data_IF_489086438766
#
_entry.id   IF_489086438766
#
_cell.length_a   1.000
_cell.length_b   1.000
_cell.length_c   1.000
_cell.angle_alpha   90.00
_cell.angle_beta   90.00
_cell.angle_gamma   90.00
#
_symmetry.space_group_name_H-M   'P 1'
#
loop_
_entity.id
_entity.type
_entity.pdbx_description
1 polymer ?
#
# COMPACT_ATOMS: atom_id res chain seq x y z
N UNK A 1 -21.45 -3.35 27.85
CA UNK A 1 -20.17 -3.55 28.66
C UNK A 1 -19.53 -4.90 27.70
N UNK A 2 -19.52 -4.43 26.01
CA UNK A 2 -18.87 -5.94 25.57
C UNK A 2 -18.36 -5.15 24.32
N UNK A 3 -17.08 -4.63 24.14
CA UNK A 3 -16.43 -3.73 23.10
C UNK A 3 -15.30 -4.11 23.04
N UNK A 4 -14.54 -5.29 23.38
CA UNK A 4 -13.06 -5.79 23.71
C UNK A 4 -12.78 -7.02 23.00
N UNK A 5 -13.05 -7.50 21.84
CA UNK A 5 -12.41 -8.42 21.77
C UNK A 5 -12.54 -8.80 20.12
N UNK A 6 -11.63 -8.01 19.13
CA UNK A 6 -11.00 -8.04 18.19
C UNK A 6 -10.02 -7.11 17.30
N UNK A 7 -8.74 -8.05 18.29
CA UNK A 7 -7.64 -7.20 17.72
C UNK A 7 -6.68 -8.10 18.13
N UNK A 8 -6.57 -9.86 18.13
CA UNK A 8 -5.61 -10.50 18.37
C UNK A 8 -5.65 -12.03 17.69
N UNK A 9 -6.13 -11.74 16.02
CA UNK A 9 -5.21 -12.95 15.05
C UNK A 9 -3.97 -12.40 14.47
N UNK A 10 -3.61 -13.12 15.28
CA UNK A 10 -2.20 -13.32 14.75
C UNK A 10 -2.18 -14.42 12.57
N UNK A 11 -2.16 -13.23 12.18
CA UNK A 11 -2.31 -13.29 10.28
C UNK A 11 -1.64 -14.72 9.95
N UNK A 12 -1.36 -16.20 9.78
CA UNK A 12 -0.17 -16.88 9.69
C UNK A 12 0.51 -16.23 8.30
N UNK A 13 1.96 -16.41 8.65
CA UNK A 13 2.56 -15.84 7.30
C UNK A 13 2.91 -16.62 6.00
N UNK A 14 1.79 -16.84 5.94
CA UNK A 14 1.57 -17.68 3.92
C UNK A 14 0.47 -16.82 3.42
N UNK A 15 0.40 -15.81 3.23
CA UNK A 15 -0.93 -15.22 2.52
C UNK A 15 -0.56 -14.18 1.30
N UNK A 16 -0.10 -14.57 0.28
CA UNK A 16 -0.66 -13.68 -0.85
C UNK A 16 -1.01 -14.37 -2.12
N UNK A 17 -1.46 -15.51 -2.49
CA UNK A 17 -1.55 -16.06 -4.23
C UNK A 17 -2.87 -16.55 -4.66
N UNK A 18 -4.05 -15.67 -5.08
CA UNK A 18 -5.36 -16.13 -6.06
C UNK A 18 -4.54 -15.41 -7.02
N UNK A 19 -4.00 -16.65 -8.08
CA UNK A 19 -3.59 -16.30 -9.66
C UNK A 19 -2.96 -15.63 -10.12
N UNK A 20 -2.06 -15.27 -9.52
CA UNK A 20 -0.79 -14.08 -10.43
C UNK A 20 0.06 -15.92 -10.33
N UNK A 21 0.69 -16.35 -11.35
CA UNK A 21 1.48 -17.43 -11.55
C UNK A 21 2.87 -17.11 -10.30
N UNK A 22 3.00 -18.13 -9.65
CA UNK A 22 3.82 -18.22 -8.78
C UNK A 22 4.83 -18.30 -9.29
N UNK A 23 5.51 -16.74 -8.96
CA UNK A 23 6.80 -15.91 -8.71
C UNK A 23 7.40 -16.57 -7.28
N UNK A 24 7.74 -17.48 -7.24
CA UNK A 24 8.68 -18.48 -5.88
C UNK A 24 9.57 -16.81 -5.77
N UNK A 25 9.63 -16.85 -4.51
CA UNK A 25 10.59 -15.45 -4.08
C UNK A 25 11.83 -15.68 -4.49
N UNK A 26 12.07 -17.02 -5.09
CA UNK A 26 13.47 -17.50 -5.86
C UNK A 26 13.30 -16.85 -7.02
N UNK A 27 12.76 -16.06 -7.72
CA UNK A 27 12.64 -15.75 -9.13
C UNK A 27 12.25 -14.26 -9.20
N UNK A 28 12.48 -13.59 -8.69
CA UNK A 28 12.31 -11.70 -8.36
C UNK A 28 13.48 -11.37 -9.06
N UNK A 29 14.02 -10.44 -9.67
CA UNK A 29 14.92 -9.64 -10.11
C UNK A 29 15.74 -9.08 -8.41
N UNK A 30 17.20 -9.05 -8.43
CA UNK A 30 17.66 -8.41 -7.05
C UNK A 30 17.55 -7.32 -7.03
N UNK A 31 17.10 -6.39 -6.26
CA UNK A 31 17.14 -5.11 -6.21
C UNK A 31 18.87 -4.74 -5.09
N UNK A 32 19.76 -4.30 -5.60
CA UNK A 32 20.46 -3.39 -4.90
C UNK A 32 20.34 -2.66 -3.60
N UNK A 33 21.06 -2.99 -2.52
CA UNK A 33 21.05 -2.18 -1.21
C UNK A 33 20.56 -0.70 -1.84
N UNK A 34 21.66 -0.50 -2.17
CA UNK A 34 21.81 1.52 -2.41
C UNK A 34 21.75 1.26 -4.57
N UNK A 35 20.19 1.83 -4.65
CA UNK A 35 20.26 2.22 -6.24
C UNK A 35 19.99 3.73 -6.34
N UNK A 36 20.64 4.30 -7.05
CA UNK A 36 21.17 5.90 -8.13
C UNK A 36 20.58 5.80 -8.94
N UNK A 37 19.64 7.27 -9.09
CA UNK A 37 18.81 7.68 -10.04
C UNK A 37 19.24 9.05 -10.08
N UNK A 38 18.86 9.67 -11.44
CA UNK A 38 18.89 11.36 -11.49
C UNK A 38 18.99 12.21 -10.43
N UNK A 39 17.33 12.21 -9.67
CA UNK A 39 17.04 13.08 -8.89
C UNK A 39 17.17 12.43 -7.14
N UNK A 40 17.67 11.01 -7.68
CA UNK A 40 16.65 10.19 -5.88
C UNK A 40 17.43 9.05 -5.88
N UNK A 41 17.76 8.73 -4.30
CA UNK A 41 18.46 7.40 -4.43
C UNK A 41 17.39 6.56 -3.72
N UNK A 42 17.29 4.93 -4.03
CA UNK A 42 16.65 3.94 -3.20
C UNK A 42 17.91 3.67 -2.27
N UNK A 43 17.04 3.31 -1.02
CA UNK A 43 17.52 2.52 0.52
C UNK A 43 16.78 1.45 0.32
N UNK A 44 17.32 0.19 0.31
CA UNK A 44 16.70 -0.73 0.33
C UNK A 44 16.11 -1.31 2.12
N UNK A 45 14.89 -1.61 2.52
CA UNK A 45 14.62 -1.59 4.49
C UNK A 45 15.61 -2.55 4.77
N UNK A 46 16.05 -3.90 3.98
CA UNK A 46 16.56 -5.01 4.50
C UNK A 46 15.81 -5.72 5.64
N UNK A 47 14.28 -5.87 5.13
CA UNK A 47 13.51 -6.55 5.71
C UNK A 47 13.05 -7.56 4.80
N UNK A 48 13.60 -8.22 3.65
CA UNK A 48 12.84 -9.21 3.27
C UNK A 48 11.81 -10.04 3.33
N UNK A 49 10.33 -9.91 2.64
CA UNK A 49 9.59 -10.79 3.74
C UNK A 49 8.88 -11.61 2.48
N UNK A 50 7.26 -12.27 2.41
CA UNK A 50 5.91 -12.36 1.97
C UNK A 50 5.77 -11.27 1.54
N UNK A 51 5.34 -10.29 2.06
CA UNK A 51 4.70 -9.01 2.08
C UNK A 51 5.50 -7.70 1.44
N UNK A 52 7.04 -7.68 1.95
CA UNK A 52 7.49 -6.98 1.87
C UNK A 52 8.54 -7.00 0.13
N UNK A 53 8.63 -7.95 -0.30
CA UNK A 53 9.51 -8.94 -1.43
C UNK A 53 10.87 -8.80 -0.86
N UNK A 54 11.50 -8.00 -1.84
CA UNK A 54 13.23 -7.68 -1.82
C UNK A 54 12.90 -7.11 -0.64
N UNK A 55 12.37 -6.45 -0.13
CA UNK A 55 12.39 -5.44 1.06
C UNK A 55 11.95 -3.59 1.40
N UNK A 56 11.15 -3.03 2.02
CA UNK A 56 10.87 -1.49 2.19
C UNK A 56 11.78 -0.74 0.97
N UNK A 57 11.38 0.08 -0.05
CA UNK A 57 12.12 1.24 -0.46
C UNK A 57 11.66 2.07 -0.15
N UNK A 58 12.66 2.37 0.64
CA UNK A 58 13.20 3.95 1.28
C UNK A 58 14.00 4.67 0.11
N UNK A 59 13.57 6.24 -0.12
CA UNK A 59 13.86 6.79 -1.15
C UNK A 59 14.43 8.30 -0.50
N UNK A 60 16.04 9.03 -0.62
CA UNK A 60 16.20 9.63 -0.39
C UNK A 60 16.08 10.63 -1.75
N UNK A 61 15.16 11.57 -1.52
CA UNK A 61 14.72 12.30 -2.96
C UNK A 61 15.81 13.57 -2.68
N UNK A 62 15.71 14.62 -4.06
CA UNK A 62 16.25 15.68 -4.01
C UNK A 62 17.68 15.57 -4.67
N UNK A 63 18.54 17.11 -4.78
CA UNK A 63 19.78 16.80 -5.35
C UNK A 63 21.05 17.63 -4.42
N UNK A 64 20.41 18.52 -3.87
CA UNK A 64 21.09 19.43 -2.82
C UNK A 64 21.34 18.91 -1.21
N UNK A 65 21.80 19.81 -0.57
CA UNK A 65 22.16 18.44 0.66
C UNK A 65 21.13 18.65 1.29
N UNK A 66 20.23 19.42 1.72
CA UNK A 66 18.51 18.63 2.54
C UNK A 66 18.04 17.88 1.54
N UNK A 67 17.81 17.18 1.75
CA UNK A 67 16.57 15.96 0.97
C UNK A 67 15.78 15.29 1.81
N UNK A 68 14.62 15.03 1.26
CA UNK A 68 13.39 14.62 1.77
C UNK A 68 13.43 12.86 1.90
N UNK A 69 13.79 12.21 3.15
CA UNK A 69 13.26 10.73 2.98
C UNK A 69 12.10 10.45 2.98
N UNK A 70 11.17 9.11 2.22
CA UNK A 70 10.39 8.86 1.71
C UNK A 70 10.50 7.34 2.19
N UNK A 71 9.42 6.89 3.59
CA UNK A 71 9.47 5.70 4.39
C UNK A 71 10.85 5.52 4.59
N UNK A 72 10.57 4.39 6.12
CA UNK A 72 11.87 3.57 6.28
C UNK A 72 11.93 2.64 6.28
N UNK A 73 11.91 1.55 7.34
CA UNK A 73 11.71 0.22 7.27
C UNK A 73 11.38 -0.54 8.54
N UNK A 74 11.22 -1.48 9.22
CA UNK A 74 10.85 -2.05 10.37
C UNK A 74 11.73 -1.61 11.59
N UNK A 75 11.48 -1.47 12.12
CA UNK A 75 11.98 -1.36 13.56
C UNK A 75 13.11 -1.88 13.74
N UNK A 76 14.15 -1.72 14.54
CA UNK A 76 15.36 -2.41 15.01
C UNK A 76 16.11 -3.02 13.77
N UNK A 77 15.97 -2.47 12.39
CA UNK A 77 16.89 -2.70 11.22
C UNK A 77 18.30 -1.79 11.12
N UNK A 78 19.46 -2.34 11.58
CA UNK A 78 20.58 -1.76 12.09
C UNK A 78 21.38 -1.55 10.60
N UNK A 79 21.42 -2.24 9.90
CA UNK A 79 21.73 -2.69 8.31
C UNK A 79 21.25 -1.78 8.04
N UNK A 80 20.09 -0.98 7.78
CA UNK A 80 19.24 -0.29 6.91
C UNK A 80 20.07 0.82 7.51
N UNK A 81 19.84 0.91 9.11
CA UNK A 81 20.15 2.64 8.90
C UNK A 81 21.85 2.51 9.04
N UNK A 82 22.91 1.71 9.02
CA UNK A 82 24.11 2.02 8.90
C UNK A 82 24.50 2.25 7.06
N UNK A 83 23.52 1.81 6.22
CA UNK A 83 23.20 2.19 4.78
C UNK A 83 22.58 3.66 4.84
N UNK A 84 21.35 4.26 5.30
CA UNK A 84 21.16 5.59 5.61
C UNK A 84 22.51 6.46 5.60
N UNK A 85 22.97 6.36 6.52
CA UNK A 85 23.99 6.68 7.67
C UNK A 85 25.68 6.86 6.05
N UNK A 86 25.69 5.59 5.63
CA UNK A 86 26.68 5.38 4.37
C UNK A 86 26.22 6.34 3.23
N UNK A 87 25.01 6.70 2.82
CA UNK A 87 24.38 7.65 1.71
C UNK A 87 24.34 8.52 2.26
N UNK A 88 24.47 9.13 3.18
CA UNK A 88 24.43 10.54 3.49
C UNK A 88 25.36 11.42 3.74
N UNK A 89 26.24 10.34 4.15
CA UNK A 89 27.18 10.64 4.27
C UNK A 89 28.53 11.26 2.73
N UNK A 90 27.81 10.06 1.73
CA UNK A 90 28.59 9.99 0.69
C UNK A 90 27.92 11.04 -0.52
N UNK A 91 27.03 11.50 -0.06
CA UNK A 91 26.11 12.31 -1.26
C UNK A 91 26.65 13.43 -0.24
N UNK A 92 26.86 13.85 0.92
CA UNK A 92 26.90 15.23 1.72
C UNK A 92 25.78 15.90 1.85
N UNK A 93 25.04 14.74 2.71
CA UNK A 93 23.20 15.49 2.32
C UNK A 93 22.66 15.26 4.03
N UNK A 94 21.97 15.92 4.42
CA UNK A 94 20.99 15.87 5.89
C UNK A 94 19.81 15.99 5.43
N UNK A 95 18.92 14.96 6.25
CA UNK A 95 17.48 14.55 5.74
C UNK A 95 16.82 16.50 6.47
N UNK A 96 15.88 16.54 5.48
CA UNK A 96 15.35 18.22 6.34
C UNK A 96 13.73 17.33 6.78
N UNK A 97 13.41 16.18 5.75
CA UNK A 97 12.05 15.49 6.16
C UNK A 97 11.69 14.66 5.92
N UNK A 98 11.21 13.70 6.68
CA UNK A 98 11.30 12.62 6.43
C UNK A 98 9.04 12.41 6.32
N UNK A 99 8.84 11.75 5.26
CA UNK A 99 7.41 11.32 4.63
C UNK A 99 7.26 9.98 4.69
N UNK A 100 6.44 9.88 5.64
CA UNK A 100 5.72 8.07 5.86
C UNK A 100 4.17 8.15 5.23
N UNK A 101 4.44 7.17 4.32
CA UNK A 101 3.34 6.69 3.48
C UNK A 101 2.14 6.46 3.94
N UNK A 102 2.71 6.00 4.93
CA UNK A 102 1.30 4.80 5.77
C UNK A 102 1.86 4.33 7.28
N UNK A 103 0.71 3.96 8.08
CA UNK A 103 1.30 3.24 9.39
C UNK A 103 2.05 2.11 9.63
N UNK A 104 1.94 1.47 8.63
CA UNK A 104 2.63 -0.24 8.45
C UNK A 104 3.85 0.04 8.88
N UNK A 105 4.52 -0.93 9.63
CA UNK A 105 5.53 -0.94 10.90
C UNK A 105 6.80 -1.23 9.71
N UNK A 106 6.52 -1.40 8.72
CA UNK A 106 8.21 -1.56 7.50
C UNK A 106 7.53 -0.29 6.92
N UNK A 107 6.93 0.61 7.03
CA UNK A 107 7.30 2.13 6.25
C UNK A 107 7.64 3.17 7.78
N UNK A 108 7.20 3.18 8.75
CA UNK A 108 7.27 4.11 10.21
C UNK A 108 8.43 3.82 10.84
N UNK A 109 8.78 2.09 10.83
CA UNK A 109 8.90 1.53 12.33
C UNK A 109 10.70 2.00 12.54
N UNK A 110 11.27 2.45 11.91
CA UNK A 110 12.52 2.79 12.08
C UNK A 110 12.74 4.09 11.78
N UNK A 111 11.86 4.80 12.20
CA UNK A 111 12.05 6.38 12.49
C UNK A 111 12.54 6.81 13.78
N UNK A 112 12.62 5.98 15.10
CA UNK A 112 13.04 6.45 16.25
C UNK A 112 14.50 5.58 16.15
N UNK A 113 15.14 4.50 14.96
CA UNK A 113 16.32 4.18 14.52
C UNK A 113 17.33 5.34 14.24
N UNK A 114 16.92 5.76 13.28
CA UNK A 114 17.20 7.01 12.64
C UNK A 114 17.49 8.39 13.90
N UNK A 115 16.77 8.57 15.04
CA UNK A 115 16.69 9.74 15.49
C UNK A 115 17.91 9.40 16.61
N UNK A 116 17.69 8.05 17.40
CA UNK A 116 18.67 7.43 18.23
C UNK A 116 20.53 7.41 17.33
N UNK A 117 19.99 7.45 16.23
CA UNK A 117 21.53 7.66 15.40
C UNK A 117 21.65 9.34 15.09
N UNK A 118 21.09 10.09 15.26
CA UNK A 118 21.00 11.74 14.90
C UNK A 118 20.83 11.93 13.43
N UNK A 119 20.59 10.45 12.63
CA UNK A 119 20.71 10.96 11.62
C UNK A 119 19.32 11.94 10.86
N UNK A 120 18.47 12.21 11.73
CA UNK A 120 17.30 12.85 11.63
C UNK A 120 17.33 13.68 13.35
N UNK A 121 17.07 15.36 13.27
CA UNK A 121 17.07 15.76 14.55
C UNK A 121 16.43 16.70 14.88
N UNK A 122 16.05 17.60 15.70
CA UNK A 122 15.39 18.64 15.84
C UNK A 122 14.60 19.22 14.51
N UNK A 123 15.64 19.59 13.74
CA UNK A 123 16.04 20.28 12.31
C UNK A 123 14.97 19.27 11.14
N UNK A 124 14.89 18.37 11.53
CA UNK A 124 14.28 17.37 10.81
C UNK A 124 12.60 17.06 11.06
N UNK A 125 11.49 17.12 10.33
CA UNK A 125 10.28 16.97 10.88
C UNK A 125 9.79 15.51 10.24
N UNK A 126 8.87 15.11 10.62
CA UNK A 126 8.36 13.67 10.49
C UNK A 126 6.98 13.72 10.24
N UNK A 127 6.51 13.32 9.27
CA UNK A 127 5.31 13.75 9.02
C UNK A 127 4.27 12.33 8.45
N UNK A 128 3.25 12.12 8.57
CA UNK A 128 2.10 11.03 8.05
C UNK A 128 0.54 11.82 7.90
N UNK A 129 -0.11 11.22 7.36
CA UNK A 129 -1.28 11.43 7.52
C UNK A 129 -1.76 10.84 8.73
N UNK A 130 -3.14 11.51 8.87
CA UNK A 130 -3.80 11.09 10.35
C UNK A 130 -4.71 9.61 9.91
N UNK A 131 -4.89 8.52 10.46
CA UNK A 131 -5.69 7.16 10.59
C UNK A 131 -7.01 8.25 10.88
N UNK A 132 -8.18 7.13 10.06
CA UNK A 132 -9.37 7.32 10.14
C UNK A 132 -10.10 6.12 11.26
N UNK A 133 -9.84 5.24 11.51
CA UNK A 133 -9.97 3.84 12.53
C UNK A 133 -9.62 4.35 13.76
N UNK A 134 -8.30 5.24 14.23
CA UNK A 134 -7.67 5.42 14.92
C UNK A 134 -7.65 6.70 15.56
N UNK A 135 -7.57 7.31 16.94
CA UNK A 135 -7.11 8.75 17.15
C UNK A 135 -5.47 8.53 17.64
N UNK A 136 -4.46 9.03 17.00
CA UNK A 136 -3.22 9.37 17.14
C UNK A 136 -3.08 10.86 18.11
N UNK A 137 -2.15 10.27 18.82
CA UNK A 137 -1.33 11.62 19.36
C UNK A 137 -0.22 12.00 18.65
N UNK A 138 0.38 12.87 17.73
CA UNK A 138 0.85 13.52 16.79
C UNK A 138 1.82 13.67 17.63
N UNK A 139 1.92 14.92 18.79
CA UNK A 139 2.71 15.50 19.39
C UNK A 139 3.48 14.39 20.50
N UNK A 140 3.18 13.42 20.91
CA UNK A 140 3.41 12.23 21.53
C UNK A 140 4.97 11.73 20.49
N UNK A 141 3.90 11.19 19.81
CA UNK A 141 4.99 10.69 18.33
C UNK A 141 5.94 11.58 17.44
N UNK A 142 6.26 12.54 18.15
CA UNK A 142 6.99 13.80 17.65
C UNK A 142 6.71 13.92 16.21
N UNK A 143 5.54 13.68 15.63
CA UNK A 143 4.97 13.56 13.89
C UNK A 143 4.28 14.91 13.84
N UNK A 144 4.24 15.56 12.56
CA UNK A 144 3.66 16.13 12.02
C UNK A 144 2.52 15.54 11.07
N UNK A 145 1.22 16.14 11.10
CA UNK A 145 0.26 15.99 10.45
C UNK A 145 -0.03 16.00 8.94
N UNK A 146 -0.24 14.99 7.73
CA UNK A 146 0.42 15.75 6.79
C UNK A 146 -1.84 15.73 6.25
N UNK A 147 -1.60 16.56 5.22
CA UNK A 147 -2.90 16.73 4.78
C UNK A 147 -2.77 16.56 3.10
N UNK A 148 -4.07 16.20 2.52
CA UNK A 148 -4.32 15.74 1.23
C UNK A 148 -3.66 17.78 0.44
N UNK A 149 -3.07 17.30 -0.94
CA UNK A 149 -2.54 18.83 -1.71
C UNK A 149 -1.35 19.01 -0.95
N UNK A 150 -0.52 18.66 0.07
CA UNK A 150 0.83 19.20 1.20
C UNK A 150 1.83 19.15 -0.25
N UNK A 151 2.36 20.38 -0.13
CA UNK A 151 3.83 20.20 -0.78
C UNK A 151 4.99 20.11 -0.45
N UNK A 152 5.68 19.99 -0.63
CA UNK A 152 7.21 19.33 -0.37
C UNK A 152 8.01 20.18 -1.15
N UNK A 153 8.50 21.46 -1.37
CA UNK A 153 9.51 21.77 -2.05
C UNK A 153 11.44 21.69 -1.82
N UNK A 154 11.79 20.32 -2.56
CA UNK A 154 12.47 19.60 -1.89
C UNK A 154 14.31 20.40 -1.70
N UNK A 155 13.87 21.21 -3.29
CA UNK A 155 14.91 21.74 -3.98
C UNK A 155 14.70 22.75 -4.78
N UNK A 156 15.58 23.08 -5.71
CA UNK A 156 15.09 24.21 -6.53
C UNK A 156 13.86 23.61 -8.24
N UNK A 157 14.32 22.19 -8.01
CA UNK A 157 13.99 21.53 -9.61
C UNK A 157 13.10 20.46 -9.04
N UNK A 158 12.74 19.82 -7.71
CA UNK A 158 11.84 18.87 -7.12
C UNK A 158 10.75 19.28 -5.92
N UNK A 159 9.45 19.21 -6.59
CA UNK A 159 8.38 19.74 -5.92
C UNK A 159 7.57 18.32 -5.64
N UNK A 160 7.71 17.42 -4.27
CA UNK A 160 6.42 16.78 -4.20
C UNK A 160 5.17 16.76 -3.68
N UNK A 161 4.33 16.60 -4.22
CA UNK A 161 2.69 16.44 -3.54
C UNK A 161 1.77 15.81 -3.15
N UNK A 162 1.93 15.96 -1.96
CA UNK A 162 1.06 14.58 -1.30
C UNK A 162 -0.45 14.31 -2.11
N UNK A 163 -0.93 12.77 -2.25
CA UNK A 163 -2.24 12.80 -2.34
C UNK A 163 -2.51 11.99 -1.67
N UNK A 164 -3.66 12.14 -0.89
CA UNK A 164 -4.38 11.16 -0.15
C UNK A 164 -4.96 9.60 -0.95
N UNK A 165 -4.83 8.53 -0.97
CA UNK A 165 -5.12 7.80 -1.45
C UNK A 165 -5.49 6.34 -0.87
N UNK A 166 -6.66 6.46 0.26
CA UNK A 166 -7.27 5.52 1.03
C UNK A 166 -7.26 4.61 0.34
N UNK A 167 -6.99 2.98 1.35
CA UNK A 167 -7.71 1.99 0.77
C UNK A 167 -6.91 1.29 0.93
N UNK A 168 -5.75 0.75 0.81
CA UNK A 168 -4.14 0.55 1.79
C UNK A 168 -4.75 0.15 2.84
N UNK A 169 -4.77 1.33 3.29
CA UNK A 169 -4.81 1.61 4.62
C UNK A 169 -5.88 2.57 4.74
N UNK A 170 -6.06 3.29 6.04
CA UNK A 170 -7.23 4.69 6.43
C UNK A 170 -6.22 5.76 6.19
N UNK A 171 -5.07 5.82 6.25
CA UNK A 171 -4.15 7.24 6.32
C UNK A 171 -2.94 7.10 4.62
N UNK A 172 -3.04 6.06 4.16
CA UNK A 172 -2.17 5.79 3.06
C UNK A 172 -2.32 7.41 1.98
N UNK A 173 -0.77 7.63 1.52
CA UNK A 173 -0.53 8.99 0.37
C UNK A 173 0.57 8.31 -0.56
N UNK A 174 0.00 9.39 -1.39
CA UNK A 174 1.84 9.46 -2.11
C UNK A 174 2.03 10.35 -2.46
N UNK A 175 3.04 10.23 -2.83
CA UNK A 175 3.84 11.76 -3.49
C UNK A 175 3.90 11.64 -4.90
N UNK A 176 3.26 12.69 -5.62
CA UNK A 176 3.60 12.98 -6.67
C UNK A 176 4.19 14.31 -7.42
N UNK A 177 5.49 13.88 -8.04
CA UNK A 177 6.56 15.22 -9.04
C UNK A 177 6.05 15.35 -10.28
N UNK A 178 5.08 16.58 -10.76
CA UNK A 178 4.33 16.59 -11.29
C UNK A 178 5.15 17.18 -12.56
N UNK A 179 7.02 17.55 -12.39
CA UNK A 179 7.45 18.02 -13.73
C UNK A 179 7.95 16.50 -14.53
N UNK A 180 8.57 15.87 -13.09
CA UNK A 180 8.88 14.08 -13.73
C UNK A 180 8.10 13.12 -14.05
N UNK A 181 6.44 13.67 -13.77
CA UNK A 181 5.35 12.88 -13.58
C UNK A 181 5.66 11.56 -12.98
N UNK A 182 6.13 11.68 -11.73
CA UNK A 182 6.56 10.28 -11.37
C UNK A 182 5.78 10.23 -10.33
N UNK A 183 5.72 8.77 -9.73
CA UNK A 183 4.22 8.46 -8.60
C UNK A 183 5.42 7.59 -7.10
N UNK A 184 5.23 8.23 -6.64
CA UNK A 184 5.82 7.35 -5.21
C UNK A 184 4.74 6.63 -4.40
N UNK A 185 4.14 5.33 -5.06
CA UNK A 185 2.96 4.61 -4.44
C UNK A 185 2.54 3.98 -3.22
N UNK A 186 3.93 4.07 -2.44
CA UNK A 186 4.01 3.48 -0.81
C UNK A 186 3.24 1.99 -1.53
N UNK A 187 2.26 1.38 -0.43
CA UNK A 187 1.88 0.25 -1.24
C UNK A 187 0.41 -0.09 -1.82
N UNK A 188 0.10 1.45 -2.37
CA UNK A 188 -0.93 1.05 -3.34
C UNK A 188 -0.88 0.74 -4.78
N UNK A 189 0.37 0.90 -5.34
CA UNK A 189 0.56 0.18 -6.41
C UNK A 189 1.96 -0.45 -6.30
N UNK A 190 2.44 -1.73 -6.27
CA UNK A 190 3.89 -2.56 -6.19
C UNK A 190 4.22 -3.16 -7.22
N UNK A 191 5.72 -2.81 -7.14
CA UNK A 191 6.47 -3.03 -8.67
C UNK A 191 6.59 -4.52 -9.02
N UNK A 192 5.90 -5.57 -8.32
CA UNK A 192 5.74 -6.68 -8.19
C UNK A 192 4.40 -7.81 -7.65
N UNK A 193 3.85 -8.54 -8.65
CA UNK A 193 2.40 -8.57 -7.67
C UNK A 193 1.25 -7.68 -7.54
N UNK A 194 0.71 -8.19 -6.82
CA UNK A 194 -0.66 -6.72 -6.11
C UNK A 194 -0.26 -6.94 -4.49
N UNK A 195 -0.74 -5.29 -4.47
CA UNK A 195 -1.22 -4.47 -3.24
C UNK A 195 -2.42 -5.30 -2.54
N UNK A 196 -1.94 -6.16 -1.14
CA UNK A 196 -3.24 -5.78 -0.22
C UNK A 196 -4.11 -4.42 0.23
N UNK A 197 -5.23 -4.73 0.75
CA UNK A 197 -6.48 -3.29 1.57
C UNK A 197 -7.10 -4.22 2.19
N UNK A 198 -7.35 -2.70 3.15
CA UNK A 198 -8.63 -2.71 3.67
C UNK A 198 -9.57 -2.33 3.46
N UNK A 199 -10.13 -1.35 2.37
CA UNK A 199 -10.92 -1.21 1.97
C UNK A 199 -11.40 -1.74 0.13
N UNK A 200 -11.55 -1.84 -0.72
CA UNK A 200 -11.36 -1.90 -1.97
C UNK A 200 -12.27 -0.71 -2.76
N UNK A 201 -13.17 -0.49 -2.12
CA UNK A 201 -13.84 0.65 -2.63
C UNK A 201 -13.44 1.92 -2.49
N UNK A 202 -12.42 2.72 -1.33
CA UNK A 202 -11.75 3.86 -1.69
C UNK A 202 -10.27 3.19 -2.36
N UNK A 203 -10.18 1.86 -2.27
CA UNK A 203 -8.63 1.48 -3.18
C UNK A 203 -8.91 1.98 -4.49
N UNK A 204 -9.84 1.41 -5.41
CA UNK A 204 -10.49 1.19 -6.58
C UNK A 204 -10.26 2.78 -6.97
N UNK A 205 -11.10 3.70 -6.15
CA UNK A 205 -11.19 5.37 -6.39
C UNK A 205 -9.66 5.98 -6.39
N UNK A 206 -8.81 5.64 -5.28
CA UNK A 206 -7.63 5.83 -5.14
C UNK A 206 -6.91 5.70 -6.55
N UNK A 207 -6.82 4.62 -7.35
CA UNK A 207 -6.00 3.84 -8.45
C UNK A 207 -6.29 5.03 -9.69
N UNK A 208 -7.91 4.80 -9.63
CA UNK A 208 -8.27 5.91 -9.97
C UNK A 208 -8.09 7.69 -10.86
N UNK A 209 -7.86 8.05 -9.18
CA UNK A 209 -7.15 9.35 -9.02
C UNK A 209 -5.92 9.34 -9.12
N UNK A 210 -4.70 8.14 -8.69
CA UNK A 210 -3.38 8.04 -9.49
C UNK A 210 -3.50 7.82 -11.07
N UNK A 211 -4.12 7.38 -11.75
CA UNK A 211 -4.45 7.80 -13.40
C UNK A 211 -5.11 8.32 -13.96
N UNK A 212 -5.48 9.27 -13.18
CA UNK A 212 -5.90 10.67 -13.71
C UNK A 212 -4.22 11.82 -13.60
N UNK A 213 -3.45 11.25 -12.70
CA UNK A 213 -2.34 12.00 -12.72
C UNK A 213 -1.51 11.85 -13.94
N UNK A 214 -1.48 10.69 -14.96
CA UNK A 214 -1.14 10.14 -15.91
C UNK A 214 0.40 9.76 -15.68
N UNK A 215 1.03 9.31 -14.51
CA UNK A 215 2.19 9.02 -14.13
C UNK A 215 3.20 8.61 -15.23
N UNK A 216 4.41 8.96 -15.61
CA UNK A 216 4.91 8.13 -16.45
C UNK A 216 5.65 7.05 -15.78
N UNK A 217 5.72 7.24 -14.47
CA UNK A 217 6.81 6.61 -13.76
C UNK A 217 6.74 6.22 -12.46
N UNK A 218 6.76 4.77 -11.83
CA UNK A 218 6.03 4.91 -9.84
C UNK A 218 7.39 4.02 -9.27
N UNK A 219 8.04 5.09 -8.44
CA UNK A 219 8.40 3.89 -7.62
C UNK A 219 7.96 3.63 -6.28
N UNK A 220 7.76 2.33 -6.25
CA UNK A 220 6.20 1.64 -5.23
C UNK A 220 7.02 1.34 -3.99
N UNK A 221 6.56 1.23 -2.71
CA UNK A 221 6.80 0.73 -1.31
C UNK A 221 8.01 -0.99 -1.56
N UNK A 222 7.22 -1.50 -2.67
CA UNK A 222 8.14 -2.47 -2.36
C UNK A 222 8.50 -2.92 -3.93
N UNK A 223 9.32 -3.86 -4.48
CA UNK A 223 9.43 -4.32 -5.95
C UNK A 223 10.30 -3.51 -6.42
N UNK A 224 10.25 -3.64 -7.96
CA UNK A 224 11.09 -2.74 -8.92
C UNK A 224 10.72 -1.39 -9.36
N UNK A 225 10.91 -0.85 -9.89
CA UNK A 225 11.04 0.47 -10.36
C UNK A 225 9.36 0.17 -11.86
N UNK A 226 8.53 0.81 -12.20
CA UNK A 226 7.81 0.79 -12.92
C UNK A 226 7.93 1.84 -14.19
N UNK A 227 8.31 1.23 -15.33
CA UNK A 227 8.29 2.08 -16.38
C UNK A 227 6.83 2.57 -17.15
N UNK A 228 6.12 1.23 -16.82
CA UNK A 228 5.09 1.26 -17.88
C UNK A 228 3.61 1.81 -16.84
N UNK A 229 3.70 3.01 -16.30
CA UNK A 229 3.08 3.56 -14.43
C UNK A 229 1.61 3.19 -15.47
N UNK A 230 0.80 3.99 -16.24
CA UNK A 230 -0.35 3.87 -16.86
C UNK A 230 -0.89 1.91 -17.04
N UNK A 231 -0.03 1.28 -17.93
CA UNK A 231 -0.40 0.11 -17.85
C UNK A 231 -0.52 -0.81 -16.85
N UNK A 232 0.34 -0.35 -15.63
CA UNK A 232 0.28 -1.10 -14.55
C UNK A 232 -0.62 -0.78 -13.35
N UNK A 233 -1.45 0.36 -14.01
CA UNK A 233 -2.52 1.01 -12.89
C UNK A 233 -3.73 0.42 -13.66
N UNK A 234 -4.07 0.17 -14.76
CA UNK A 234 -4.72 -0.55 -15.75
C UNK A 234 -4.84 -1.55 -15.57
N UNK A 235 -4.19 -2.12 -15.26
CA UNK A 235 -3.95 -3.81 -15.02
C UNK A 235 -4.33 -4.10 -13.38
N UNK A 236 -3.97 -3.42 -12.46
CA UNK A 236 -4.50 -3.21 -11.20
C UNK A 236 -6.31 -2.98 -11.00
N UNK A 237 -7.03 -2.13 -11.58
CA UNK A 237 -7.96 -1.99 -12.20
C UNK A 237 -8.95 -2.95 -12.60
N UNK A 238 -8.46 -3.22 -13.87
CA UNK A 238 -8.78 -5.16 -14.66
C UNK A 238 -8.92 -5.69 -13.35
N UNK A 239 -7.72 -6.17 -12.81
CA UNK A 239 -7.45 -7.17 -12.54
C UNK A 239 -8.89 -7.48 -11.38
N UNK A 240 -9.07 -6.61 -10.67
CA UNK A 240 -10.20 -6.13 -9.56
C UNK A 240 -11.65 -6.37 -9.96
N UNK A 241 -11.92 -5.47 -11.10
CA UNK A 241 -12.88 -5.73 -11.55
C UNK A 241 -13.38 -6.82 -12.28
N UNK A 242 -12.32 -7.75 -12.87
CA UNK A 242 -12.75 -9.27 -13.25
C UNK A 242 -13.04 -9.92 -12.06
N UNK A 243 -12.48 -9.84 -11.18
CA UNK A 243 -12.92 -10.63 -10.02
C UNK A 243 -14.73 -10.46 -9.83
N UNK A 244 -14.92 -8.77 -9.73
CA UNK A 244 -16.20 -8.37 -9.16
C UNK A 244 -16.80 -8.95 -9.91
N UNK A 245 -16.90 -9.03 -11.15
CA UNK A 245 -17.83 -9.27 -12.49
C UNK A 245 -18.31 -11.19 -12.08
N UNK A 246 -16.95 -12.19 -11.51
CA UNK A 246 -16.96 -13.16 -11.71
C UNK A 246 -18.04 -13.47 -10.26
N UNK A 247 -17.96 -12.92 -9.09
CA UNK A 247 -18.60 -12.91 -8.29
C UNK A 247 -20.18 -12.63 -7.88
N UNK A 248 -20.82 -11.26 -9.14
CA UNK A 248 -21.62 -11.16 -9.39
C UNK A 248 -22.35 -12.47 -10.41
N UNK A 249 -21.78 -12.52 -11.31
CA UNK A 249 -22.14 -13.76 -12.49
C UNK A 249 -22.66 -15.22 -11.33
N UNK A 250 -21.78 -15.20 -10.39
CA UNK A 250 -22.17 -16.62 -9.58
C UNK A 250 -23.22 -16.17 -8.81
N UNK A 251 -23.05 -14.66 -8.05
CA UNK A 251 -24.40 -14.81 -7.23
C UNK A 251 -25.88 -14.28 -8.27
N UNK A 252 -25.97 -13.86 -9.60
CA UNK A 252 -27.19 -14.21 -10.41
C UNK A 252 -27.86 -15.48 -10.66
N UNK A 253 -26.66 -15.85 -10.37
CA UNK A 253 -27.15 -17.20 -10.72
C UNK A 253 -27.56 -18.88 -9.52
N UNK A 254 -27.00 -18.24 -8.39
CA UNK A 254 -26.77 -19.12 -7.39
C UNK A 254 -27.16 -18.15 -5.96
N UNK A 255 -27.98 -17.27 -6.02
CA UNK A 255 -28.46 -15.86 -4.75
C UNK A 255 -29.39 -16.49 -3.51
N UNK A 256 -29.01 -16.45 -2.54
CA UNK A 256 -28.55 -15.98 -1.83
C UNK A 256 -26.80 -16.68 -1.68
N UNK A 257 -26.07 -16.89 -1.44
CA UNK A 257 -24.09 -17.59 -0.93
C UNK A 257 -23.22 -16.70 0.22
N UNK A 258 -22.62 -17.00 0.77
CA UNK A 258 -21.86 -16.88 1.78
C UNK A 258 -20.96 -16.38 1.14
N UNK A 259 -19.54 -15.89 1.74
CA UNK A 259 -18.43 -16.08 1.22
C UNK A 259 -17.53 -17.05 1.04
N UNK A 260 -17.81 -18.19 1.54
CA UNK A 260 -17.10 -19.34 1.15
C UNK A 260 -18.32 -20.31 0.21
N UNK A 261 -19.66 -19.73 0.03
CA UNK A 261 -20.24 -20.51 -0.88
C UNK A 261 -19.82 -19.75 -2.80
N UNK A 262 -19.45 -18.54 -2.17
CA UNK A 262 -18.70 -17.81 -3.75
C UNK A 262 -17.58 -18.51 -4.18
N UNK A 263 -16.25 -18.60 -2.89
CA UNK A 263 -15.17 -19.17 -2.73
C UNK A 263 -14.92 -20.83 -3.69
N UNK A 264 -15.91 -21.86 -3.24
CA UNK A 264 -15.86 -22.71 -3.61
C UNK A 264 -16.22 -22.98 -5.39
N UNK A 265 -17.15 -21.93 -5.70
CA UNK A 265 -17.44 -22.14 -7.36
C UNK A 265 -16.63 -20.84 -7.96
N UNK A 266 -15.68 -20.02 -7.63
CA UNK A 266 -15.51 -18.67 -8.09
C UNK A 266 -13.71 -19.08 -8.14
N UNK A 267 -13.13 -20.26 -6.89
CA UNK A 267 -11.89 -20.64 -6.90
C UNK A 267 -11.72 -22.01 -6.86
N UNK A 268 -12.75 -22.94 -7.69
CA UNK A 268 -12.61 -24.10 -7.58
C UNK A 268 -11.07 -24.66 -8.07
N UNK A 269 -10.37 -23.68 -8.68
CA UNK A 269 -8.72 -24.31 -9.01
C UNK A 269 -7.94 -23.83 -8.37
N UNK A 270 -8.38 -23.58 -7.24
CA UNK A 270 -7.26 -22.96 -6.22
C UNK A 270 -7.54 -23.94 -4.65
N UNK A 271 -5.93 -24.45 -4.53
CA UNK A 271 -6.11 -25.19 -3.42
C UNK A 271 -6.63 -24.76 -2.08
N UNK A 272 -7.75 -25.53 -1.00
CA UNK A 272 -8.26 -25.32 -0.09
C UNK A 272 -7.92 -24.81 0.75
N UNK A 273 -6.60 -25.05 0.94
CA UNK A 273 -5.42 -24.81 2.57
C UNK A 273 -5.56 -22.64 1.81
N UNK A 274 -5.92 -22.37 0.90
CA UNK A 274 -5.89 -20.77 0.67
C UNK A 274 -7.32 -20.16 0.42
N UNK A 275 -8.51 -21.16 0.83
CA UNK A 275 -9.89 -20.20 0.63
C UNK A 275 -10.10 -19.72 1.22
N UNK A 276 -9.48 -19.56 3.14
CA UNK A 276 -9.61 -18.73 3.67
C UNK A 276 -9.13 -17.26 3.21
N UNK A 277 -8.02 -17.31 2.65
CA UNK A 277 -7.94 -15.89 1.86
C UNK A 277 -8.63 -15.35 0.89
N UNK A 278 -8.81 -16.44 -0.39
CA UNK A 278 -9.84 -16.20 -1.02
C UNK A 278 -11.51 -15.65 -0.40
N UNK A 279 -12.23 -15.80 0.76
CA UNK A 279 -13.20 -15.45 1.65
C UNK A 279 -12.53 -14.24 1.99
N UNK A 280 -11.18 -13.89 2.35
CA UNK A 280 -11.26 -12.55 2.69
C UNK A 280 -11.03 -11.50 1.87
N UNK A 281 -10.65 -11.88 0.30
CA UNK A 281 -10.63 -11.05 -0.68
C UNK A 281 -11.93 -10.83 -1.19
N UNK A 282 -13.10 -11.93 -1.43
CA UNK A 282 -14.44 -12.07 -1.81
C UNK A 282 -15.15 -11.11 -0.69
N UNK A 283 -14.74 -10.73 0.49
CA UNK A 283 -15.79 -9.97 1.32
C UNK A 283 -15.25 -8.94 0.97
N UNK A 284 -14.36 -8.07 0.71
CA UNK A 284 -13.61 -6.96 0.34
C UNK A 284 -14.47 -6.95 -1.02
N UNK A 285 -14.64 -7.44 -1.89
CA UNK A 285 -15.45 -7.25 -3.31
C UNK A 285 -17.14 -6.92 -2.85
N UNK A 286 -17.33 -8.03 -1.87
CA UNK A 286 -18.97 -7.97 -1.66
C UNK A 286 -19.26 -6.58 -1.15
N UNK A 287 -18.35 -5.96 0.14
CA UNK A 287 -18.25 -4.86 1.09
C UNK A 287 -18.48 -3.60 -0.37
N UNK A 288 -17.43 -3.94 -1.05
CA UNK A 288 -17.58 -2.86 -2.25
C UNK A 288 -19.01 -2.55 -3.40
N UNK A 289 -19.38 -3.70 -2.96
CA UNK A 289 -20.58 -3.96 -4.04
C UNK A 289 -21.84 -3.54 -3.41
N UNK A 290 -21.71 -3.94 -2.23
CA UNK A 290 -22.78 -3.22 -0.95
C UNK A 290 -22.58 -1.50 -0.92
N UNK A 291 -21.36 -1.03 -0.52
CA UNK A 291 -21.53 0.25 -1.09
C UNK A 291 -22.49 0.84 -2.16
N UNK A 292 -21.95 0.36 -3.00
CA UNK A 292 -22.66 0.31 -4.40
C UNK A 292 -23.86 0.18 -4.36
N UNK A 293 -24.65 -0.24 -3.76
CA UNK A 293 -26.13 -0.88 -3.72
C UNK A 293 -26.07 -2.03 -4.96
N UNK A 294 -24.90 -2.80 -5.04
CA UNK A 294 -25.44 -3.59 -6.15
C UNK A 294 -25.35 -5.06 -5.87
N UNK A 295 -25.43 -5.24 -4.44
CA UNK A 295 -25.66 -6.55 -3.61
C UNK A 295 -26.18 -6.12 -2.01
N UNK A 296 -27.00 -6.98 -1.71
CA UNK A 296 -27.54 -6.53 -0.10
C UNK A 296 -27.14 -7.75 0.60
N UNK A 297 -26.55 -7.62 1.68
CA UNK A 297 -26.18 -8.59 2.89
C UNK A 297 -27.70 -9.00 3.62
N UNK A 298 -27.67 -10.17 3.71
CA UNK A 298 -28.57 -11.01 4.51
C UNK A 298 -28.32 -11.46 5.68
N UNK A 299 -28.42 -11.70 7.38
CA UNK A 299 -28.46 -12.65 8.12
C UNK A 299 -29.25 -13.92 8.62
N UNK A 300 -28.16 -15.43 8.40
CA UNK A 300 -29.19 -16.07 8.52
C UNK A 300 -28.69 -16.91 9.58
N UNK A 301 -29.55 -17.37 10.62
CA UNK A 301 -28.83 -18.61 11.45
C UNK A 301 -27.27 -18.24 12.08
N UNK A 302 -26.94 -17.11 12.33
CA UNK A 302 -25.55 -16.63 12.66
C UNK A 302 -24.35 -16.20 11.64
N UNK A 303 -24.85 -16.51 10.44
CA UNK A 303 -24.09 -16.57 8.94
C UNK A 303 -24.36 -15.51 8.31
N UNK A 304 -23.40 -15.15 7.59
CA UNK A 304 -23.59 -13.87 6.26
C UNK A 304 -23.82 -14.18 5.52
N UNK A 305 -24.90 -14.11 4.47
CA UNK A 305 -25.02 -14.14 2.76
C UNK A 305 -24.92 -12.84 2.11
N UNK A 306 -25.16 -12.79 0.74
CA UNK A 306 -25.20 -11.67 -0.09
C UNK A 306 -26.00 -12.42 -1.48
N UNK A 307 -26.83 -11.29 -1.84
CA UNK A 307 -27.68 -11.57 -3.07
C UNK A 307 -27.31 -10.61 -3.32
N UNK A 308 -27.95 -9.90 -4.61
CA UNK A 308 -28.24 -9.27 -5.88
C UNK A 308 -29.45 -8.59 -5.88
N UNK A 309 -28.86 -6.98 -5.70
CA UNK A 309 -29.63 -6.12 -5.06
C UNK A 309 -31.06 -5.90 -5.94
N UNK A 310 -32.22 -5.90 -6.11
CA UNK A 310 -33.56 -6.23 -6.33
C UNK A 310 -33.61 -4.82 -8.15
N UNK A 311 -32.77 -3.86 -7.90
CA UNK A 311 -32.79 -2.67 -8.57
C UNK A 311 -31.47 -2.78 -9.77
N UNK A 312 -30.66 -3.86 -9.57
CA UNK A 312 -29.29 -3.90 -10.04
C UNK A 312 -29.47 -4.87 -11.71
N UNK A 313 -30.71 -5.05 -12.15
CA UNK A 313 -30.95 -5.69 -13.15
C UNK A 313 -30.87 -4.60 -14.39
N UNK A 314 -30.95 -3.40 -14.42
CA UNK A 314 -30.30 -2.69 -15.56
C UNK A 314 -29.16 -2.26 -15.68
N UNK A 315 -28.40 -3.11 -16.24
CA UNK A 315 -26.82 -2.45 -17.06
C UNK A 315 -26.99 -3.64 -18.12
#
# INVERSE_FOLDING_TARGET
MIKKFFLSLVIPNNFCYIAVRQLSTNTMQPIPNITRFDRLIRILGQNRGPMTLQGTNSYLIGTAEKRLLLDTTDPNKKDYVALVEQVLKQERAVISDVVITHWHHDHIGAVENLREKNLIDENCNVWKFPRSDIKEDFDEMKIKQLTDGHEFRVDEDTTLKVHFTPGHTTDHVILYDERERTVFSGDCILGEGTAVFEDLYDYMNSLEKILDLKPDKIYPGHGNLITDAVERIKFYISHRQERERQILEVLTAHSPLSCMGIVSIVYQDVPEKMWTAAAYNVQHHLTKLKKEGRVNQIDRDSEIYFEIASHSNKL
#
